data_IF_622405360166
#
_entry.id   IF_622405360166
#
_cell.length_a   1.000
_cell.length_b   1.000
_cell.length_c   1.000
_cell.angle_alpha   90.00
_cell.angle_beta   90.00
_cell.angle_gamma   90.00
#
_symmetry.space_group_name_H-M   'P 1'
#
loop_
_entity.id
_entity.type
_entity.pdbx_description
1 polymer ?
#
# COMPACT_ATOMS: atom_id res chain seq x y z
N UNK A 1 16.39 -12.97 -9.56
CA UNK A 1 14.99 -12.68 -10.23
C UNK A 1 14.28 -14.23 -9.18
N UNK A 2 14.84 -15.02 -8.64
CA UNK A 2 14.37 -16.37 -8.26
C UNK A 2 13.39 -15.77 -6.98
N UNK A 3 13.44 -15.12 -5.95
CA UNK A 3 12.84 -15.11 -4.69
C UNK A 3 12.11 -14.33 -4.19
N UNK A 4 11.28 -13.54 -5.55
CA UNK A 4 9.65 -12.60 -5.05
C UNK A 4 8.48 -13.70 -5.14
N UNK A 5 8.76 -15.21 -5.25
CA UNK A 5 7.06 -15.89 -5.16
C UNK A 5 7.47 -16.22 -4.07
N UNK A 6 8.56 -16.66 -3.02
CA UNK A 6 8.71 -17.29 -2.14
C UNK A 6 8.57 -15.96 -0.26
N UNK A 7 7.52 -16.84 -0.05
CA UNK A 7 6.32 -16.24 1.03
C UNK A 7 7.70 -16.04 2.33
N UNK A 8 8.20 -16.90 2.67
CA UNK A 8 9.27 -16.68 3.79
C UNK A 8 10.48 -15.82 3.47
N UNK A 9 11.13 -15.62 1.81
CA UNK A 9 11.75 -14.64 1.81
C UNK A 9 10.60 -12.68 2.05
N UNK A 10 9.70 -12.78 1.50
CA UNK A 10 8.81 -11.31 2.11
C UNK A 10 8.74 -11.56 3.24
N UNK A 11 8.01 -12.36 4.13
CA UNK A 11 8.06 -12.37 5.90
C UNK A 11 9.17 -11.75 6.10
N UNK A 12 10.60 -12.51 5.80
CA UNK A 12 11.81 -11.92 6.15
C UNK A 12 12.32 -10.56 5.89
N UNK A 13 11.75 -10.57 4.70
CA UNK A 13 12.14 -8.53 4.61
C UNK A 13 11.10 -7.86 5.56
N UNK A 14 10.21 -8.49 5.40
CA UNK A 14 9.70 -6.97 6.16
C UNK A 14 9.66 -7.18 7.65
N UNK A 15 9.83 -8.55 8.62
CA UNK A 15 10.38 -8.34 9.65
C UNK A 15 12.03 -7.57 9.54
N UNK A 16 12.55 -7.75 8.72
CA UNK A 16 13.99 -7.61 8.75
C UNK A 16 14.04 -5.49 8.87
N UNK A 17 12.55 -4.90 8.00
CA UNK A 17 12.64 -3.53 7.74
C UNK A 17 12.32 -2.95 9.31
N UNK A 18 11.66 -3.72 9.75
CA UNK A 18 10.71 -3.39 11.57
C UNK A 18 12.11 -3.97 12.60
N UNK A 19 13.13 -4.17 12.10
CA UNK A 19 14.28 -4.77 13.28
C UNK A 19 14.81 -3.96 14.08
N UNK A 20 15.07 -2.23 13.82
CA UNK A 20 15.56 -1.87 13.98
C UNK A 20 14.69 -0.12 14.55
N UNK A 21 13.56 -0.45 14.28
CA UNK A 21 12.46 0.37 14.03
C UNK A 21 11.46 0.20 15.06
N UNK A 22 10.64 1.34 15.86
CA UNK A 22 9.58 1.06 17.08
C UNK A 22 8.37 1.17 16.10
N UNK A 23 8.39 0.79 14.98
CA UNK A 23 7.06 0.20 14.44
C UNK A 23 6.31 -0.48 14.48
N UNK A 24 5.16 -0.67 14.38
CA UNK A 24 4.30 -2.00 14.32
C UNK A 24 4.13 -2.33 13.14
N UNK A 25 4.49 -3.49 12.60
CA UNK A 25 3.89 -4.16 11.43
C UNK A 25 2.43 -3.91 11.40
N UNK A 26 1.81 -3.61 10.00
CA UNK A 26 0.22 -3.96 10.46
C UNK A 26 -0.38 -5.11 10.02
N UNK A 27 0.58 -6.28 9.90
CA UNK A 27 0.25 -7.74 9.76
C UNK A 27 1.12 -8.67 11.05
N UNK A 28 0.37 -9.66 11.75
CA UNK A 28 1.20 -10.32 12.88
C UNK A 28 1.08 -11.16 11.83
N UNK A 29 3.09 -11.98 11.87
CA UNK A 29 3.42 -12.70 10.82
C UNK A 29 3.52 -13.84 11.93
N UNK A 30 2.79 -13.67 12.74
CA UNK A 30 2.68 -15.36 13.80
C UNK A 30 1.54 -16.23 13.26
N UNK A 31 1.75 -17.12 12.42
CA UNK A 31 0.58 -18.42 12.00
C UNK A 31 -0.48 -18.72 12.78
N UNK A 32 -0.55 -18.38 13.63
CA UNK A 32 -1.35 -19.26 15.31
C UNK A 32 -2.22 -18.00 15.35
N UNK A 33 -2.42 -16.59 15.11
CA UNK A 33 -3.10 -15.78 15.28
C UNK A 33 -4.67 -16.19 14.69
N UNK A 34 -5.62 -16.78 15.46
CA UNK A 34 -6.83 -16.56 15.20
C UNK A 34 -7.73 -14.71 15.32
N UNK A 35 -7.03 -14.20 15.98
CA UNK A 35 -7.27 -12.46 16.39
C UNK A 35 -7.59 -11.99 14.89
N UNK A 36 -6.97 -12.41 13.51
CA UNK A 36 -7.53 -11.84 12.70
C UNK A 36 -8.93 -11.42 12.13
N UNK A 37 -9.41 -12.55 11.95
CA UNK A 37 -11.22 -12.44 12.29
C UNK A 37 -12.12 -12.27 13.11
N UNK A 38 -11.13 -12.65 14.63
CA UNK A 38 -12.35 -12.56 15.67
C UNK A 38 -12.42 -10.41 15.96
N UNK A 39 -11.33 -10.06 15.43
CA UNK A 39 -11.44 -8.41 15.99
C UNK A 39 -11.99 -7.72 14.78
N UNK A 40 -12.56 -8.18 13.48
CA UNK A 40 -13.43 -7.31 12.55
C UNK A 40 -14.81 -6.48 13.16
N UNK A 41 -15.48 -7.27 13.38
CA UNK A 41 -16.34 -6.93 13.89
C UNK A 41 -17.27 -5.97 14.73
N UNK A 42 -16.46 -5.74 15.69
CA UNK A 42 -16.95 -4.61 17.24
C UNK A 42 -16.37 -3.36 16.92
N UNK A 43 -15.53 -2.93 15.95
CA UNK A 43 -15.22 -1.89 16.35
C UNK A 43 -14.14 -0.85 14.84
N UNK A 44 -15.48 0.19 14.51
CA UNK A 44 -15.55 0.86 13.23
C UNK A 44 -14.16 1.83 13.30
N UNK A 45 -13.42 1.85 14.56
CA UNK A 45 -12.41 2.96 14.92
C UNK A 45 -11.32 2.19 13.95
N UNK A 46 -10.25 2.72 13.06
CA UNK A 46 -8.92 2.73 12.53
C UNK A 46 -7.94 2.13 13.29
N UNK A 47 -8.26 3.13 14.21
CA UNK A 47 -6.66 3.39 15.52
C UNK A 47 -6.74 2.10 16.35
N UNK A 48 -8.05 1.11 16.61
CA UNK A 48 -8.11 0.04 17.53
C UNK A 48 -7.91 -0.99 16.19
N UNK A 49 -8.72 -1.00 15.01
CA UNK A 49 -9.08 -2.25 14.23
C UNK A 49 -8.04 -2.46 13.55
N UNK A 50 -7.11 -1.17 13.29
CA UNK A 50 -5.54 -1.54 12.31
C UNK A 50 -4.23 -0.73 12.86
N UNK A 51 -4.86 -0.69 14.24
CA UNK A 51 -3.23 0.00 15.16
C UNK A 51 -2.86 1.34 14.43
N UNK A 52 -3.85 2.06 13.79
CA UNK A 52 -3.40 3.04 13.11
C UNK A 52 -3.14 4.96 13.42
N UNK A 53 -1.66 4.94 13.44
CA UNK A 53 -0.82 6.07 14.60
C UNK A 53 -0.61 6.94 13.47
N UNK A 54 -0.84 8.45 13.97
CA UNK A 54 -0.16 9.23 13.26
C UNK A 54 1.59 9.51 13.25
N UNK A 55 2.15 9.74 11.79
CA UNK A 55 3.60 10.06 12.13
C UNK A 55 3.91 10.68 11.32
N UNK A 56 5.17 11.46 11.48
CA UNK A 56 5.71 12.12 10.57
C UNK A 56 6.32 11.69 9.38
N UNK A 57 5.86 11.94 8.47
CA UNK A 57 6.20 11.11 6.69
C UNK A 57 8.06 10.65 6.63
N UNK A 58 8.56 11.76 7.11
CA UNK A 58 9.84 11.82 6.31
C UNK A 58 10.98 10.71 7.65
N UNK A 59 10.25 11.44 8.46
CA UNK A 59 10.86 10.35 9.77
C UNK A 59 10.35 8.54 9.47
N UNK A 60 9.51 8.28 9.03
CA UNK A 60 9.10 7.08 9.00
C UNK A 60 10.36 6.76 7.08
N UNK A 61 10.13 7.55 6.52
CA UNK A 61 10.95 6.96 4.91
C UNK A 61 12.18 6.67 5.70
N UNK A 62 13.01 7.58 6.45
CA UNK A 62 14.01 7.75 7.08
C UNK A 62 14.17 6.67 7.75
N UNK A 63 13.40 5.96 8.37
CA UNK A 63 13.79 4.80 9.34
C UNK A 63 14.14 3.66 8.40
N UNK A 64 12.93 3.58 7.71
CA UNK A 64 12.69 2.31 6.61
C UNK A 64 14.06 2.64 6.52
N UNK A 65 14.28 3.81 5.23
CA UNK A 65 15.74 3.93 4.47
C UNK A 65 15.12 3.93 3.34
N UNK A 66 16.34 4.43 1.79
CA UNK A 66 16.41 4.15 0.76
C UNK A 66 15.61 5.59 0.33
N UNK A 67 15.40 5.54 -0.98
CA UNK A 67 14.74 6.68 -2.04
C UNK A 67 13.52 6.61 -2.44
N UNK A 68 12.97 7.66 -2.09
CA UNK A 68 11.54 7.78 -3.12
C UNK A 68 11.47 8.38 -4.15
N UNK A 69 10.85 7.69 -5.44
CA UNK A 69 10.77 7.70 -6.60
C UNK A 69 9.19 8.21 -6.72
N UNK A 70 8.81 9.46 -7.37
CA UNK A 70 7.26 9.67 -7.73
C UNK A 70 7.26 8.41 -8.96
N UNK A 71 6.21 8.09 -8.54
CA UNK A 71 5.86 7.04 -9.80
C UNK A 71 4.30 7.45 -10.59
N UNK A 72 3.42 7.88 -10.36
CA UNK A 72 2.06 8.45 -10.70
C UNK A 72 1.36 9.46 -9.40
N UNK A 73 0.44 10.27 -9.91
CA UNK A 73 -1.15 11.09 -9.31
C UNK A 73 -2.15 10.13 -9.62
N UNK A 74 -3.46 9.80 -8.72
CA UNK A 74 -4.67 9.27 -9.05
C UNK A 74 -5.44 10.79 -8.55
N UNK A 75 -6.61 10.43 -8.80
CA UNK A 75 -7.71 11.25 -7.80
C UNK A 75 -7.84 11.86 -6.90
N UNK A 76 -7.03 11.08 -6.04
CA UNK A 76 -6.93 11.28 -4.07
C UNK A 76 -6.07 11.04 -3.78
N UNK A 77 -5.20 11.30 -4.47
CA UNK A 77 -3.57 11.08 -4.11
C UNK A 77 -2.11 10.50 -4.53
N UNK A 78 -1.34 9.81 -4.13
CA UNK A 78 -0.04 9.51 -5.21
C UNK A 78 0.65 8.23 -4.77
N UNK A 79 1.56 7.85 -5.83
CA UNK A 79 2.07 6.60 -5.18
C UNK A 79 3.29 6.98 -5.64
N UNK A 80 4.31 6.69 -4.70
CA UNK A 80 5.99 6.41 -4.86
C UNK A 80 6.65 5.13 -4.64
N UNK A 81 7.60 5.07 -5.44
CA UNK A 81 8.31 3.65 -5.55
C UNK A 81 9.80 4.29 -4.28
N UNK A 82 9.62 3.45 -3.37
CA UNK A 82 11.14 3.29 -2.27
C UNK A 82 11.79 2.20 -2.97
N UNK A 83 13.22 2.59 -2.65
CA UNK A 83 14.56 1.83 -3.02
C UNK A 83 15.36 1.69 -2.21
N UNK A 84 15.20 0.87 -1.69
CA UNK A 84 16.16 0.14 -0.53
C UNK A 84 17.44 -0.53 -1.06
N UNK A 85 18.39 0.02 -1.00
CA UNK A 85 19.92 -0.55 -1.16
C UNK A 85 20.38 -2.08 0.36
N UNK A 86 20.47 -2.91 -0.79
CA UNK A 86 20.76 -4.58 -0.46
C UNK A 86 21.91 -5.05 -0.37
N UNK A 87 22.61 -6.11 0.40
CA UNK A 87 23.48 -6.51 -0.34
C UNK A 87 23.35 -7.82 -1.61
N UNK A 88 22.00 -7.78 -1.83
CA UNK A 88 21.63 -8.65 -2.99
C UNK A 88 20.81 -8.41 -4.06
N UNK A 89 21.19 -6.75 -3.99
CA UNK A 89 20.75 -5.75 -5.28
C UNK A 89 19.34 -4.73 -4.10
N UNK A 90 18.57 -4.60 -5.06
CA UNK A 90 17.67 -3.21 -4.88
C UNK A 90 16.43 -4.01 -4.57
N UNK A 91 15.89 -3.61 -3.05
CA UNK A 91 14.75 -4.09 -2.60
C UNK A 91 13.66 -3.07 -2.90
N UNK A 92 12.81 -3.14 -3.11
CA UNK A 92 11.51 -2.01 -3.79
C UNK A 92 10.30 -1.86 -2.88
N UNK A 93 9.61 -1.22 -2.59
CA UNK A 93 8.62 -1.23 -1.77
C UNK A 93 7.30 0.21 -2.31
N UNK A 94 6.53 0.10 -2.31
CA UNK A 94 5.37 0.76 -2.48
C UNK A 94 4.69 1.78 -1.11
N UNK A 95 4.69 3.51 -1.45
CA UNK A 95 4.39 3.86 -0.97
C UNK A 95 2.99 4.36 -1.70
N UNK A 96 1.90 4.28 -0.88
CA UNK A 96 0.75 5.06 -1.27
C UNK A 96 0.06 6.10 -0.32
N UNK A 97 -0.12 7.55 -0.57
CA UNK A 97 -0.77 8.61 -0.14
C UNK A 97 -2.16 8.84 -0.53
N UNK A 98 -3.45 8.92 0.36
CA UNK A 98 -4.05 8.86 0.42
C UNK A 98 -4.99 9.92 0.78
N UNK A 99 -5.34 11.47 0.53
CA UNK A 99 -6.26 12.29 1.17
C UNK A 99 -7.69 11.30 1.21
N UNK A 100 -8.33 12.21 2.27
CA UNK A 100 -9.45 11.73 2.87
C UNK A 100 -10.16 12.68 2.51
N UNK A 101 -11.00 12.42 1.67
CA UNK A 101 -12.23 13.92 0.57
C UNK A 101 -13.28 13.85 2.51
N UNK A 102 -13.70 15.30 1.92
CA UNK A 102 -15.10 15.74 2.57
C UNK A 102 -16.03 15.38 2.18
N UNK A 103 -16.44 14.27 2.38
CA UNK A 103 -17.86 13.80 1.68
C UNK A 103 -18.83 13.27 2.52
N UNK A 104 -20.16 13.82 2.35
CA UNK A 104 -21.34 13.63 3.11
C UNK A 104 -21.26 12.02 3.10
N UNK A 105 -21.90 11.55 4.47
CA UNK A 105 -21.54 9.89 4.16
C UNK A 105 -20.65 8.93 4.66
N UNK A 106 -19.59 9.79 4.77
CA UNK A 106 -18.36 9.02 4.69
C UNK A 106 -17.88 9.06 6.75
N UNK A 107 -18.03 9.79 7.14
CA UNK A 107 -17.72 9.81 8.41
C UNK A 107 -17.14 10.63 9.02
N UNK A 108 -15.80 10.44 9.64
CA UNK A 108 -14.45 10.84 10.34
C UNK A 108 -13.39 10.19 9.76
N UNK A 109 -12.19 10.66 9.87
CA UNK A 109 -11.26 10.00 9.04
C UNK A 109 -10.70 8.12 9.92
N UNK A 110 -11.46 8.19 11.24
CA UNK A 110 -10.78 7.09 11.96
C UNK A 110 -11.99 5.80 11.51
N UNK A 111 -13.19 6.18 10.75
CA UNK A 111 -14.18 5.49 10.59
C UNK A 111 -13.30 4.08 9.31
N UNK A 112 -13.68 3.14 9.91
CA UNK A 112 -13.32 1.94 9.21
C UNK A 112 -14.02 1.64 7.97
N UNK A 113 -15.51 2.19 7.85
CA UNK A 113 -15.82 2.15 6.36
C UNK A 113 -15.67 3.25 5.45
N UNK A 114 -14.79 3.64 5.52
CA UNK A 114 -13.86 4.92 4.42
C UNK A 114 -13.40 4.23 3.50
N UNK A 115 -13.39 4.56 2.36
CA UNK A 115 -12.71 3.92 1.15
C UNK A 115 -11.02 3.66 1.35
N UNK A 116 -10.75 4.67 1.72
CA UNK A 116 -9.53 5.07 2.22
C UNK A 116 -9.03 4.06 3.55
N UNK A 117 -9.92 3.74 4.11
CA UNK A 117 -9.73 2.71 5.24
C UNK A 117 -9.80 1.11 4.98
N UNK A 118 -11.11 1.10 4.34
CA UNK A 118 -11.60 -0.09 3.70
C UNK A 118 -10.45 -1.00 2.73
N UNK A 119 -9.80 0.12 2.49
CA UNK A 119 -8.57 -0.54 1.50
C UNK A 119 -7.49 -0.92 2.39
N UNK A 120 -7.16 -0.77 3.35
CA UNK A 120 -6.10 -0.83 3.90
C UNK A 120 -6.99 -2.69 4.83
N UNK A 121 -8.00 -2.09 5.24
CA UNK A 121 -8.48 -3.42 6.06
C UNK A 121 -8.57 -4.69 5.13
N UNK A 122 -8.75 -4.40 3.89
CA UNK A 122 -9.08 -5.36 3.19
C UNK A 122 -7.59 -6.25 2.87
N UNK A 123 -6.77 -5.95 2.48
CA UNK A 123 -5.52 -5.80 2.11
C UNK A 123 -5.16 -6.43 3.56
N UNK A 124 -5.28 -6.16 4.80
CA UNK A 124 -4.64 -6.33 5.77
C UNK A 124 -5.45 -7.68 6.06
N UNK A 125 -6.77 -8.27 5.72
CA UNK A 125 -7.16 -9.36 5.80
C UNK A 125 -7.17 -10.08 4.88
N UNK A 126 -6.78 -10.23 3.83
CA UNK A 126 -5.89 -11.09 2.36
C UNK A 126 -5.27 -11.29 3.30
N UNK A 127 -3.66 -10.49 3.65
CA UNK A 127 -2.94 -11.10 3.75
C UNK A 127 -2.39 -12.25 4.84
N UNK A 128 -3.38 -12.39 5.54
CA UNK A 128 -3.85 -14.03 5.99
C UNK A 128 -3.36 -15.23 5.11
N UNK A 129 -3.91 -15.01 3.94
CA UNK A 129 -3.74 -16.05 3.24
C UNK A 129 -2.38 -16.48 2.48
N UNK A 130 -1.61 -15.27 2.38
CA UNK A 130 -0.15 -15.01 2.16
C UNK A 130 0.46 -15.48 3.14
N UNK A 131 0.45 -15.37 4.80
CA UNK A 131 0.77 -15.75 6.27
C UNK A 131 0.92 -17.12 6.40
N UNK A 132 -0.24 -17.66 5.71
CA UNK A 132 -0.88 -19.13 6.08
C UNK A 132 -0.19 -20.07 4.78
N UNK A 133 0.78 -19.31 4.01
CA UNK A 133 1.09 -20.14 2.75
C UNK A 133 -0.32 -20.89 1.78
N UNK A 134 -0.85 -20.15 2.14
CA UNK A 134 -2.43 -20.36 0.66
C UNK A 134 -2.21 -20.53 -0.86
N UNK A 135 -1.73 -18.90 -0.91
CA UNK A 135 -1.55 -18.26 -1.91
C UNK A 135 -0.35 -17.08 -1.71
N UNK A 136 1.03 -17.41 -3.11
CA UNK A 136 1.88 -16.06 -2.74
C UNK A 136 1.11 -14.88 -3.43
N UNK A 137 -0.19 -14.57 -4.59
CA UNK A 137 -0.31 -13.88 -5.10
C UNK A 137 -0.92 -12.28 -4.89
N UNK A 138 -0.83 -12.74 -3.66
CA UNK A 138 -1.55 -10.92 -2.69
C UNK A 138 -0.15 -10.40 -2.64
N UNK A 139 -0.23 -8.75 -2.34
CA UNK A 139 0.49 -8.05 -1.95
C UNK A 139 0.69 -7.99 -0.64
N UNK A 140 1.67 -8.00 0.11
CA UNK A 140 2.00 -8.02 1.53
C UNK A 140 2.08 -6.53 2.02
N UNK A 141 0.96 -6.33 3.10
CA UNK A 141 0.89 -4.40 3.72
C UNK A 141 1.79 -4.56 4.70
N UNK A 142 3.27 -3.60 4.77
CA UNK A 142 4.00 -3.49 5.69
C UNK A 142 3.66 -2.75 6.80
N UNK A 143 3.31 -1.33 6.49
CA UNK A 143 2.85 -0.49 7.58
C UNK A 143 1.85 0.62 6.69
N UNK A 144 1.06 1.05 8.06
CA UNK A 144 -0.22 2.16 7.50
C UNK A 144 -0.34 3.07 9.02
N UNK A 145 -0.19 4.36 8.44
CA UNK A 145 0.09 5.39 9.35
C UNK A 145 -1.11 6.84 8.54
N UNK A 146 -1.45 7.81 9.76
CA UNK A 146 -1.62 9.22 9.19
C UNK A 146 -0.57 9.94 9.26
N UNK A 147 -1.06 10.95 8.31
CA UNK A 147 0.36 11.86 8.03
C UNK A 147 -0.32 13.44 7.68
N UNK A 148 0.41 14.42 7.61
CA UNK A 148 -0.24 15.81 7.40
C UNK A 148 -0.14 15.56 5.62
N UNK A 149 -1.21 15.92 5.12
CA UNK A 149 -1.23 15.95 3.72
C UNK A 149 -0.50 17.31 2.96
N UNK A 150 -0.79 18.48 3.66
CA UNK A 150 0.30 19.37 3.21
C UNK A 150 1.43 19.51 2.22
N UNK A 151 2.63 18.39 2.75
CA UNK A 151 3.86 18.19 1.82
C UNK A 151 3.51 17.34 0.72
N UNK A 152 2.41 16.80 0.24
CA UNK A 152 1.38 16.40 -0.54
C UNK A 152 1.04 16.90 -2.10
N UNK A 153 0.28 18.40 -1.69
CA UNK A 153 -0.01 19.31 -1.88
C UNK A 153 1.02 20.16 -2.85
N UNK A 154 2.20 20.10 -1.81
CA UNK A 154 3.61 21.33 -2.67
C UNK A 154 4.56 20.95 -3.35
N UNK A 155 4.42 19.46 -3.91
CA UNK A 155 5.63 18.62 -4.52
C UNK A 155 5.98 20.05 -5.51
N UNK A 156 7.20 20.21 -5.67
CA UNK A 156 7.78 20.32 -6.76
C UNK A 156 7.05 20.19 -8.52
N UNK A 157 6.34 21.21 -8.53
CA UNK A 157 5.95 21.05 -10.36
C UNK A 157 6.89 20.59 -11.70
N UNK A 158 8.11 20.66 -11.18
CA UNK A 158 9.26 20.82 -12.29
C UNK A 158 9.30 19.12 -12.44
N UNK A 159 8.84 18.51 -11.46
CA UNK A 159 8.76 16.72 -11.01
C UNK A 159 7.91 16.26 -11.55
N UNK A 160 6.82 16.69 -11.64
CA UNK A 160 5.06 16.32 -11.69
C UNK A 160 4.58 17.11 -12.88
N UNK A 161 4.43 16.21 -13.74
CA UNK A 161 3.68 17.24 -15.20
C UNK A 161 2.92 16.37 -15.21
N UNK A 162 1.56 16.55 -14.46
CA UNK A 162 0.51 15.45 -14.62
C UNK A 162 -0.88 16.09 -14.49
N UNK A 163 -1.83 15.86 -15.37
CA UNK A 163 -3.38 16.60 -15.06
C UNK A 163 -3.88 16.46 -13.30
N UNK A 164 -3.89 14.88 -13.60
CA UNK A 164 -4.26 14.44 -12.11
C UNK A 164 -3.43 14.99 -10.62
N UNK A 165 -2.05 15.26 -11.02
CA UNK A 165 -1.70 16.21 -9.60
C UNK A 165 -2.34 17.16 -9.94
N UNK A 166 -2.38 18.18 -11.12
CA UNK A 166 -3.23 19.55 -10.82
C UNK A 166 -4.48 19.26 -10.11
N UNK A 167 -5.17 18.54 -10.65
CA UNK A 167 -6.76 18.24 -10.16
C UNK A 167 -7.08 18.36 -8.63
N UNK A 168 -5.71 17.35 -8.31
CA UNK A 168 -5.72 17.32 -6.92
C UNK A 168 -5.34 18.34 -5.92
N UNK A 169 -4.22 19.16 -6.81
CA UNK A 169 -3.70 20.17 -5.71
C UNK A 169 -5.33 21.78 -5.53
N UNK A 170 -5.82 21.62 -6.62
CA UNK A 170 -6.84 22.07 -6.94
C UNK A 170 -8.08 21.82 -6.05
N UNK A 171 -8.64 20.55 -5.08
CA UNK A 171 -8.98 19.54 -4.87
C UNK A 171 -8.50 20.12 -2.93
N UNK A 172 -7.16 20.25 -3.07
CA UNK A 172 -6.63 20.50 -1.71
C UNK A 172 -6.96 22.48 -1.06
N UNK A 173 -6.61 22.90 -2.04
CA UNK A 173 -6.94 24.59 -2.12
C UNK A 173 -8.32 25.08 -1.92
N UNK A 174 -8.78 23.95 -2.37
CA UNK A 174 -10.75 24.12 -1.89
C UNK A 174 -11.28 23.82 -1.09
N UNK A 175 -9.78 22.89 -0.09
CA UNK A 175 -10.58 22.77 0.90
C UNK A 175 -11.59 21.20 1.17
N UNK A 176 -11.45 21.02 0.21
CA UNK A 176 -12.46 19.32 -0.06
C UNK A 176 -11.52 18.72 0.37
N UNK A 177 -10.69 18.05 0.74
CA UNK A 177 -9.44 17.35 1.85
C UNK A 177 -9.41 17.83 3.58
N UNK A 178 -9.50 16.49 4.24
CA UNK A 178 -9.00 16.82 5.65
C UNK A 178 -7.06 17.13 5.65
N UNK A 179 -7.33 17.36 6.80
CA UNK A 179 -5.55 17.84 6.70
C UNK A 179 -4.44 16.71 6.69
N UNK A 180 -5.23 15.51 7.13
CA UNK A 180 -4.89 14.30 7.07
C UNK A 180 -4.27 13.67 5.81
N UNK A 181 -3.47 12.76 5.56
CA UNK A 181 -3.46 11.72 4.56
C UNK A 181 -3.54 10.47 5.07
N UNK A 182 -4.31 9.38 4.37
CA UNK A 182 -3.58 7.67 4.96
C UNK A 182 -2.56 7.55 4.26
N UNK A 183 -1.23 6.64 4.54
CA UNK A 183 -0.47 6.30 4.26
C UNK A 183 -0.25 4.70 3.95
N UNK A 184 -0.23 4.04 2.97
CA UNK A 184 0.36 2.51 2.97
C UNK A 184 1.24 2.12 2.40
N UNK A 185 2.23 1.69 3.25
CA UNK A 185 3.64 1.34 2.70
C UNK A 185 3.17 -0.36 2.55
N UNK A 186 3.71 -0.92 1.20
CA UNK A 186 3.33 -2.00 0.75
C UNK A 186 5.16 -2.90 -0.35
N UNK A 187 4.71 -4.21 -0.27
CA UNK A 187 5.38 -4.71 -0.98
C UNK A 187 5.40 -3.58 -2.86
N UNK A 188 6.37 -3.94 -3.52
CA UNK A 188 6.62 -3.15 -4.92
C UNK A 188 5.86 -4.52 -5.58
N UNK A 189 4.78 -4.44 -6.78
CA UNK A 189 4.55 -5.18 -7.76
C UNK A 189 5.33 -4.69 -9.14
N UNK A 190 6.40 -5.83 -9.03
CA UNK A 190 7.69 -5.74 -10.19
C UNK A 190 7.29 -5.61 -11.13
N UNK A 191 6.29 -6.11 -12.06
CA UNK A 191 5.68 -6.13 -13.38
C UNK A 191 4.57 -4.96 -13.65
N UNK A 192 4.21 -4.48 -13.13
CA UNK A 192 3.45 -3.64 -12.74
C UNK A 192 1.99 -3.45 -12.93
N UNK A 193 1.29 -3.04 -13.44
CA UNK A 193 -0.11 -3.29 -13.55
C UNK A 193 -0.56 -4.18 -14.74
N UNK A 194 -1.35 -5.32 -14.50
CA UNK A 194 -2.24 -6.08 -15.38
C UNK A 194 -2.88 -6.03 -16.62
N UNK A 195 -3.64 -4.87 -16.39
CA UNK A 195 -4.08 -4.23 -17.55
C UNK A 195 -2.96 -3.54 -18.59
N UNK A 196 -1.76 -2.92 -17.89
CA UNK A 196 -0.97 -2.73 -18.98
C UNK A 196 -0.04 -3.29 -19.64
N UNK A 197 0.39 -4.68 -18.73
CA UNK A 197 0.95 -5.61 -19.25
C UNK A 197 -0.28 -6.08 -20.14
N UNK A 198 -1.13 -6.77 -20.31
CA UNK A 198 -2.03 -7.17 -21.40
C UNK A 198 -2.10 -6.68 -22.50
N UNK A 199 -2.09 -4.89 -22.43
CA UNK A 199 -2.27 -4.08 -23.30
C UNK A 199 -1.49 -4.27 -24.42
N UNK A 200 0.01 -4.43 -23.94
CA UNK A 200 1.71 -4.60 -24.40
C UNK A 200 1.95 -5.68 -24.76
N UNK A 201 1.50 -6.77 -24.23
CA UNK A 201 1.28 -7.95 -24.68
C UNK A 201 0.50 -8.74 -25.59
N UNK A 202 -0.58 -8.47 -25.31
CA UNK A 202 -1.75 -9.35 -25.82
C UNK A 202 -1.92 -9.87 -27.60
N UNK A 203 -0.96 -9.61 -28.19
CA UNK A 203 -1.01 -9.81 -29.49
C UNK A 203 0.37 -11.20 -29.74
N UNK A 204 1.19 -11.00 -28.81
CA UNK A 204 1.93 -12.16 -28.47
C UNK A 204 1.88 -13.28 -27.87
N UNK A 205 1.04 -13.39 -26.92
CA UNK A 205 0.51 -14.26 -25.31
C UNK A 205 -0.36 -15.14 -26.27
N UNK A 206 1.08 -16.33 -25.31
CA UNK A 206 -0.03 -17.85 -25.95
C UNK A 206 -0.75 -17.72 -25.19
N UNK A 207 -1.86 -18.86 -25.49
CA UNK A 207 -3.16 -19.51 -24.95
C UNK A 207 -2.68 -20.04 -23.35
N UNK A 208 -1.25 -20.44 -22.98
CA UNK A 208 -0.50 -20.90 -21.83
C UNK A 208 -0.49 -19.53 -20.90
N UNK A 209 0.07 -18.99 -20.92
CA UNK A 209 0.15 -17.31 -20.92
C UNK A 209 -1.43 -16.93 -20.22
N UNK A 210 -2.42 -16.84 -20.58
CA UNK A 210 -3.64 -16.34 -20.71
C UNK A 210 -4.20 -17.50 -19.54
N UNK A 211 -4.20 -18.74 -19.55
CA UNK A 211 -4.55 -19.53 -18.76
C UNK A 211 -3.40 -19.14 -17.30
N UNK A 212 -2.55 -18.88 -17.17
CA UNK A 212 -1.85 -18.92 -15.94
C UNK A 212 -2.30 -17.26 -15.24
N UNK A 213 -2.33 -16.46 -16.15
CA UNK A 213 -3.17 -14.57 -15.26
C UNK A 213 -4.51 -15.77 -15.06
N UNK A 214 -5.33 -16.22 -15.73
CA UNK A 214 -6.69 -16.34 -15.04
C UNK A 214 -6.87 -17.04 -13.85
N UNK A 215 -5.64 -18.22 -14.11
CA UNK A 215 -5.76 -18.86 -13.06
C UNK A 215 -5.17 -18.06 -11.27
N UNK A 216 -4.01 -17.46 -11.92
CA UNK A 216 -3.63 -16.38 -10.64
C UNK A 216 -4.86 -15.31 -9.91
N UNK A 217 -5.48 -14.89 -10.99
CA UNK A 217 -7.22 -14.12 -10.68
C UNK A 217 -7.77 -14.89 -9.47
N UNK A 218 -7.89 -15.70 -10.75
CA UNK A 218 -9.17 -17.14 -9.73
C UNK A 218 -8.41 -17.54 -8.14
N UNK A 219 -6.62 -17.84 -8.17
CA UNK A 219 -6.62 -18.14 -6.58
C UNK A 219 -6.96 -16.69 -5.85
N UNK A 220 -6.84 -15.75 -5.72
CA UNK A 220 -6.95 -14.64 -4.95
C UNK A 220 -8.79 -14.38 -4.87
N UNK A 221 -9.55 -14.68 -5.65
CA UNK A 221 -10.57 -14.79 -5.47
C UNK A 221 -11.96 -15.54 -4.52
#
# INVERSE_FOLDING_TARGET
MENSNNIPYRIKFIKNLFKNNNFEPLINFNSNDTEFFENSTSNNDIRTALNKKSYEFNEVINKIGGKLLYVKSGSTGHTFKGIFPSDKGEINYAVKIVAYPRKQGYGNIYDIRRPENAEVSCIKTLSYFVVNNHTPHIVLPILTFNTSLKPFATLTTNLIKNKKYDAFVEKYNKGEYYEDASILISEWANNGDLLDYIRLNYKKMTTREWRIIFFQIISVL
#
